data_IF_030816295364
#
_entry.id   IF_030816295364
#
_cell.length_a   1.000
_cell.length_b   1.000
_cell.length_c   1.000
_cell.angle_alpha   90.00
_cell.angle_beta   90.00
_cell.angle_gamma   90.00
#
_symmetry.space_group_name_H-M   'P 1'
#
loop_
_entity.id
_entity.type
_entity.pdbx_description
1 polymer ?
#
# COMPACT_ATOMS: atom_id res chain seq x y z
N UNK A 1 23.63 3.50 15.25
CA UNK A 1 23.36 4.66 14.93
C UNK A 1 23.00 4.57 13.57
N UNK A 2 23.68 4.26 12.34
CA UNK A 2 22.80 4.18 11.27
C UNK A 2 21.84 3.51 11.10
N UNK A 3 21.28 2.10 11.59
CA UNK A 3 20.36 1.17 11.72
C UNK A 3 19.04 2.17 11.63
N UNK A 4 19.34 3.09 12.73
CA UNK A 4 17.90 3.50 13.29
C UNK A 4 17.67 4.59 12.28
N UNK A 5 18.57 5.10 11.86
CA UNK A 5 18.51 6.71 10.52
C UNK A 5 18.11 5.83 9.59
N UNK A 6 18.21 4.76 8.54
CA UNK A 6 18.05 3.66 8.27
C UNK A 6 16.29 3.22 8.19
N UNK A 7 15.98 2.88 9.66
CA UNK A 7 14.66 2.49 9.70
C UNK A 7 13.84 4.09 10.01
N UNK A 8 13.82 4.97 11.09
CA UNK A 8 13.25 6.15 10.83
C UNK A 8 13.27 6.65 9.38
N UNK A 9 14.15 6.50 8.14
CA UNK A 9 13.93 7.13 7.26
C UNK A 9 12.84 5.78 6.26
N UNK A 10 13.30 4.98 6.44
CA UNK A 10 12.84 3.95 5.85
C UNK A 10 10.76 4.37 6.31
N UNK A 11 10.68 4.32 7.65
CA UNK A 11 8.99 4.13 8.27
C UNK A 11 8.45 5.68 7.13
N UNK A 12 9.36 6.68 7.85
CA UNK A 12 8.93 8.23 6.93
C UNK A 12 8.61 7.79 6.03
N UNK A 13 9.40 7.39 5.00
CA UNK A 13 9.30 7.21 3.32
C UNK A 13 8.35 6.12 3.18
N UNK A 14 7.57 5.38 3.71
CA UNK A 14 6.17 4.65 3.79
C UNK A 14 5.26 4.92 4.20
N UNK A 15 5.16 5.75 5.44
CA UNK A 15 4.17 6.46 5.62
C UNK A 15 3.80 7.54 4.87
N UNK A 16 4.46 8.17 4.32
CA UNK A 16 4.41 9.24 3.00
C UNK A 16 3.89 8.70 1.88
N UNK A 17 4.11 7.63 1.55
CA UNK A 17 3.78 6.91 0.44
C UNK A 17 2.48 6.17 0.94
N UNK A 18 2.48 5.70 2.12
CA UNK A 18 0.83 5.63 2.38
C UNK A 18 -0.18 6.61 2.31
N UNK A 19 0.34 7.29 2.92
CA UNK A 19 -0.76 9.21 2.68
C UNK A 19 -0.91 9.40 1.50
N UNK A 20 -0.02 9.53 0.60
CA UNK A 20 -0.47 9.75 -0.67
C UNK A 20 -0.96 8.62 -1.74
N UNK A 21 -1.41 7.55 -1.50
CA UNK A 21 -1.98 6.28 -1.87
C UNK A 21 -3.26 6.81 -1.10
N UNK A 22 -3.95 7.28 -0.08
CA UNK A 22 -5.16 7.55 0.38
C UNK A 22 -5.60 8.69 -0.20
N UNK A 23 -5.02 9.90 -0.14
CA UNK A 23 -5.34 11.21 -0.84
C UNK A 23 -5.56 10.76 -2.32
N UNK A 24 -4.91 9.93 -3.11
CA UNK A 24 -5.29 9.34 -4.81
C UNK A 24 -6.46 8.49 -4.47
N UNK A 25 -6.42 7.64 -3.06
CA UNK A 25 -7.64 6.61 -3.70
C UNK A 25 -9.04 7.76 -3.03
N UNK A 26 -8.65 8.32 -2.48
CA UNK A 26 -9.77 9.06 -1.84
C UNK A 26 -10.62 10.44 -3.02
N UNK A 27 -9.40 10.97 -3.50
CA UNK A 27 -9.68 12.07 -4.68
C UNK A 27 -10.22 11.82 -5.72
N UNK A 28 -9.95 10.51 -6.27
CA UNK A 28 -10.29 9.76 -7.04
C UNK A 28 -11.76 9.23 -7.40
N UNK A 29 -11.75 8.42 -5.85
CA UNK A 29 -13.43 7.93 -5.71
C UNK A 29 -14.59 8.65 -5.71
N UNK A 30 -14.21 9.83 -4.10
CA UNK A 30 -15.40 10.57 -4.15
C UNK A 30 -15.35 12.02 -4.01
N UNK A 31 -14.35 12.65 -4.38
CA UNK A 31 -14.16 13.40 -5.11
C UNK A 31 -14.18 13.91 -6.42
N UNK A 32 -14.44 12.87 -7.40
CA UNK A 32 -14.06 12.74 -9.13
C UNK A 32 -15.77 12.72 -9.51
N UNK A 33 -16.09 13.72 -10.94
CA UNK A 33 -17.20 13.27 -11.53
C UNK A 33 -17.10 12.23 -12.13
N UNK A 34 -18.80 11.14 -11.92
CA UNK A 34 -18.83 10.08 -12.45
C UNK A 34 -18.59 10.15 -14.48
N UNK A 35 -17.97 9.32 -14.27
CA UNK A 35 -17.36 8.68 -15.50
C UNK A 35 -18.01 7.60 -16.48
N UNK A 36 -19.20 7.07 -15.97
CA UNK A 36 -20.07 5.79 -16.60
C UNK A 36 -21.52 6.54 -16.36
N UNK A 37 -22.07 5.55 -17.21
CA UNK A 37 -23.81 6.01 -16.78
C UNK A 37 -24.09 5.07 -15.78
N UNK A 38 -23.58 4.11 -14.91
CA UNK A 38 -23.99 3.13 -14.60
C UNK A 38 -23.51 3.77 -12.76
N UNK A 39 -22.51 4.65 -13.34
CA UNK A 39 -22.41 5.48 -11.87
C UNK A 39 -23.68 6.03 -11.31
N UNK A 40 -24.19 6.77 -12.35
CA UNK A 40 -25.54 7.75 -11.89
C UNK A 40 -26.60 6.75 -11.07
N UNK A 41 -26.45 5.67 -11.13
CA UNK A 41 -27.99 4.77 -11.00
C UNK A 41 -27.20 3.93 -9.73
N UNK A 42 -26.39 3.94 -9.50
CA UNK A 42 -25.79 3.37 -7.67
C UNK A 42 -26.60 3.94 -7.17
N UNK A 43 -26.65 2.78 -6.32
CA UNK A 43 -27.38 3.19 -4.45
C UNK A 43 -26.29 3.12 -3.54
N UNK A 44 -26.92 3.91 -2.47
CA UNK A 44 -26.12 3.64 -0.96
C UNK A 44 -26.22 2.44 -0.63
N UNK A 45 -24.61 2.00 -0.26
CA UNK A 45 -24.75 0.49 0.82
C UNK A 45 -25.43 0.11 1.46
N UNK A 46 -25.95 -0.86 1.57
CA UNK A 46 -27.06 -1.13 2.62
C UNK A 46 -27.02 -1.20 4.10
N UNK A 47 -27.19 -0.41 5.27
CA UNK A 47 -27.12 -0.20 6.54
C UNK A 47 -26.26 -1.68 7.22
N UNK A 48 -26.22 -2.74 7.07
CA UNK A 48 -25.34 -3.81 7.85
C UNK A 48 -24.37 -3.73 7.30
N UNK A 49 -23.40 -3.33 6.44
CA UNK A 49 -22.25 -3.08 5.50
C UNK A 49 -21.76 -1.78 6.00
N UNK A 50 -22.54 -0.74 6.25
CA UNK A 50 -22.39 -0.19 6.97
C UNK A 50 -21.90 0.57 8.19
N UNK A 51 -22.62 -0.50 9.21
CA UNK A 51 -22.33 -0.95 10.45
C UNK A 51 -20.84 -1.75 10.84
N UNK A 52 -20.49 -2.72 9.64
CA UNK A 52 -19.77 -3.52 9.95
C UNK A 52 -18.45 -2.71 9.64
N UNK A 53 -18.56 -1.58 8.27
CA UNK A 53 -17.30 -0.46 8.03
C UNK A 53 -17.46 0.71 9.74
N UNK A 54 -18.25 0.83 10.12
CA UNK A 54 -17.81 1.70 11.51
C UNK A 54 -17.83 1.11 12.42
N UNK A 55 -17.81 -0.32 12.56
CA UNK A 55 -17.27 -1.38 13.71
C UNK A 55 -15.73 -1.57 13.68
N UNK A 56 -15.04 -1.37 12.25
CA UNK A 56 -13.43 -1.79 12.11
C UNK A 56 -13.06 -0.42 12.00
N UNK A 57 -13.52 0.53 11.49
CA UNK A 57 -13.16 2.13 12.13
C UNK A 57 -13.05 2.29 13.56
N UNK A 58 -14.16 2.16 14.37
CA UNK A 58 -14.36 2.34 15.52
C UNK A 58 -12.92 1.38 16.23
N UNK A 59 -12.60 0.01 15.69
CA UNK A 59 -11.83 -0.22 16.25
C UNK A 59 -10.38 0.21 16.31
N UNK A 60 -10.21 0.86 14.84
CA UNK A 60 -8.47 1.06 14.88
C UNK A 60 -8.19 2.82 15.51
N UNK A 61 -9.47 2.89 15.89
CA UNK A 61 -9.44 3.75 16.28
C UNK A 61 -8.84 3.84 18.33
N UNK A 62 -10.16 2.57 18.82
CA UNK A 62 -9.82 2.43 20.18
C UNK A 62 -8.29 1.67 20.19
N UNK A 63 -7.72 1.05 19.40
CA UNK A 63 -6.63 0.42 19.49
C UNK A 63 -5.20 1.30 18.96
N UNK A 64 -5.65 2.40 18.55
CA UNK A 64 -4.74 3.73 18.04
C UNK A 64 -4.71 4.60 19.71
N UNK A 65 -5.69 4.69 20.53
CA UNK A 65 -6.11 5.56 21.26
C UNK A 65 -5.16 4.36 22.89
N UNK A 66 -5.44 3.27 22.89
CA UNK A 66 -4.88 2.43 23.67
C UNK A 66 -3.83 1.91 23.46
N UNK A 67 -2.60 2.00 22.23
CA UNK A 67 -1.62 1.72 22.26
C UNK A 67 -0.56 1.25 22.76
N UNK A 68 -0.51 2.47 23.82
CA UNK A 68 0.19 2.67 25.25
C UNK A 68 -0.03 1.17 26.38
N UNK A 69 -1.01 0.64 26.30
CA UNK A 69 -1.76 -0.44 26.85
C UNK A 69 -1.47 -1.58 26.31
N UNK A 70 -1.32 -1.88 24.78
CA UNK A 70 -1.28 -2.85 23.78
C UNK A 70 0.39 -3.21 24.31
N UNK A 71 1.29 -1.81 23.84
CA UNK A 71 2.59 -2.12 23.81
C UNK A 71 2.92 -3.44 25.55
N UNK A 72 2.36 -2.42 26.85
CA UNK A 72 2.35 -3.18 27.89
C UNK A 72 2.27 -4.26 27.83
N UNK A 73 0.88 -5.18 27.25
CA UNK A 73 0.82 -6.42 26.96
C UNK A 73 1.66 -7.36 26.49
N UNK A 74 1.78 -6.49 25.18
CA UNK A 74 2.99 -7.30 24.26
C UNK A 74 4.49 -7.82 25.05
N UNK A 75 4.63 -6.22 25.74
CA UNK A 75 6.06 -6.86 26.60
C UNK A 75 5.95 -8.04 27.87
N UNK A 76 4.74 -8.09 28.35
CA UNK A 76 4.44 -8.91 29.05
C UNK A 76 4.41 -10.56 28.68
N UNK A 77 3.70 -10.70 27.66
CA UNK A 77 3.60 -11.57 26.30
C UNK A 77 5.08 -12.29 26.13
N UNK A 78 5.80 -11.37 25.83
CA UNK A 78 7.18 -11.57 25.49
C UNK A 78 8.07 -11.71 26.10
N UNK A 79 7.97 -11.46 27.50
CA UNK A 79 8.62 -11.76 28.79
C UNK A 79 8.50 -13.03 29.14
N UNK A 80 7.39 -13.53 29.23
CA UNK A 80 6.62 -15.23 29.28
C UNK A 80 7.36 -15.92 28.63
N UNK A 81 8.17 -15.46 27.39
CA UNK A 81 9.24 -16.32 26.52
C UNK A 81 10.62 -16.62 26.87
N UNK A 82 11.32 -17.64 27.10
CA UNK A 82 12.50 -17.61 28.01
C UNK A 82 13.60 -17.06 26.81
N UNK A 83 13.39 -17.42 25.69
CA UNK A 83 14.43 -15.99 24.84
C UNK A 83 14.33 -15.16 25.08
N UNK A 84 13.42 -14.29 25.64
CA UNK A 84 13.71 -12.92 26.23
C UNK A 84 13.49 -12.41 27.03
N UNK A 85 13.77 -12.94 27.85
CA UNK A 85 13.60 -12.56 29.54
C UNK A 85 15.00 -11.84 29.62
N UNK A 86 16.18 -12.35 28.85
CA UNK A 86 17.41 -11.09 29.15
C UNK A 86 17.27 -9.87 28.36
N UNK A 87 16.48 -10.00 27.31
CA UNK A 87 16.44 -8.59 26.61
C UNK A 87 15.59 -7.69 27.39
N UNK A 88 16.70 -6.13 27.69
CA UNK A 88 15.95 -5.26 27.96
C UNK A 88 14.79 -4.35 27.16
N UNK A 89 13.68 -4.24 27.46
CA UNK A 89 12.77 -3.37 27.15
C UNK A 89 13.56 -1.97 26.70
N UNK A 90 13.57 -1.99 25.34
CA UNK A 90 13.65 -0.64 24.99
C UNK A 90 12.69 0.49 24.98
N UNK A 91 11.44 0.06 25.09
CA UNK A 91 10.30 0.70 25.38
C UNK A 91 10.07 0.74 26.94
N UNK A 92 9.51 1.98 27.69
CA UNK A 92 9.03 1.44 29.11
C UNK A 92 7.77 2.28 29.02
N UNK A 93 6.62 1.88 29.33
CA UNK A 93 5.46 1.90 29.32
C UNK A 93 4.92 2.91 30.99
N UNK A 94 4.79 4.04 31.02
CA UNK A 94 4.49 4.79 32.14
C UNK A 94 3.25 4.78 31.95
N UNK A 95 2.90 4.95 33.82
CA UNK A 95 1.54 5.07 34.39
C UNK A 95 0.53 5.53 33.43
N UNK A 96 0.50 7.17 33.28
CA UNK A 96 -0.03 7.63 32.18
C UNK A 96 0.12 7.69 30.73
N UNK A 97 0.43 6.25 30.21
CA UNK A 97 -0.24 6.19 28.81
C UNK A 97 1.32 6.53 27.89
N UNK A 98 2.43 7.32 28.41
CA UNK A 98 3.39 7.95 27.60
C UNK A 98 4.49 6.31 27.52
N UNK A 99 4.73 6.49 26.06
CA UNK A 99 5.80 5.64 25.62
C UNK A 99 7.08 6.54 26.09
N UNK A 100 8.18 5.81 26.99
CA UNK A 100 9.58 6.72 26.78
C UNK A 100 10.26 5.63 26.04
N UNK A 101 11.23 5.66 25.51
CA UNK A 101 12.51 5.52 25.21
C UNK A 101 13.60 5.16 26.38
N UNK A 102 14.37 3.63 26.76
CA UNK A 102 15.00 3.21 27.60
C UNK A 102 16.59 4.37 27.89
N UNK A 103 16.79 5.13 27.05
CA UNK A 103 17.33 6.45 26.73
C UNK A 103 17.44 7.57 27.20
N UNK A 104 15.85 7.56 27.42
CA UNK A 104 15.07 9.17 27.83
C UNK A 104 15.13 9.87 26.90
N UNK A 105 15.67 9.28 25.56
CA UNK A 105 15.90 10.38 24.26
C UNK A 105 14.74 11.09 23.84
N UNK A 106 13.43 10.00 23.61
CA UNK A 106 12.33 10.43 22.86
C UNK A 106 11.21 10.18 24.20
N UNK A 107 10.14 11.13 23.90
CA UNK A 107 9.38 10.67 24.81
C UNK A 107 7.52 10.70 23.72
N UNK A 108 6.47 9.98 23.75
CA UNK A 108 6.03 10.15 23.20
C UNK A 108 4.41 9.84 24.32
N UNK A 109 3.71 10.51 24.17
CA UNK A 109 2.27 10.62 24.86
C UNK A 109 0.85 10.40 24.00
N UNK A 110 0.39 9.26 23.76
CA UNK A 110 -0.77 9.09 23.22
C UNK A 110 -2.09 9.84 23.26
N UNK A 111 -2.35 10.01 24.73
CA UNK A 111 -3.00 10.85 24.75
C UNK A 111 -3.21 12.48 23.91
N UNK A 112 -1.73 12.98 24.52
CA UNK A 112 -1.59 14.35 24.16
C UNK A 112 -1.12 14.16 22.47
N UNK A 113 -0.90 13.00 21.85
CA UNK A 113 -0.76 13.30 20.57
C UNK A 113 -2.37 13.61 19.89
N UNK A 114 -3.19 12.83 20.55
CA UNK A 114 -4.75 12.48 20.41
C UNK A 114 -5.92 13.65 20.64
N UNK A 115 -5.02 14.48 21.98
CA UNK A 115 -5.65 16.34 21.83
C UNK A 115 -5.29 16.94 21.35
N UNK A 116 -3.84 16.78 20.82
CA UNK A 116 -3.56 18.13 19.80
C UNK A 116 -3.85 17.88 18.80
N UNK A 117 -4.39 16.58 17.76
CA UNK A 117 -4.36 16.46 16.87
C UNK A 117 -6.31 17.35 16.84
N UNK A 118 -6.46 16.63 18.09
CA UNK A 118 -8.30 17.38 18.43
C UNK A 118 -8.26 18.81 18.37
N UNK A 119 -7.70 19.50 19.20
CA UNK A 119 -7.52 20.99 19.41
C UNK A 119 -7.57 21.65 17.63
N UNK A 120 -6.01 21.02 17.15
CA UNK A 120 -5.99 21.12 15.81
C UNK A 120 -6.92 21.46 14.98
N UNK A 121 -7.46 20.18 14.59
CA UNK A 121 -9.05 19.98 14.06
C UNK A 121 -10.05 21.32 14.69
N UNK A 122 -10.19 20.94 15.72
CA UNK A 122 -11.39 21.68 16.23
C UNK A 122 -11.09 23.59 15.87
N UNK A 123 -10.17 23.70 16.08
CA UNK A 123 -9.46 25.37 15.47
C UNK A 123 -9.64 25.61 14.39
N UNK A 124 -9.13 24.71 13.17
CA UNK A 124 -9.60 24.53 11.95
C UNK A 124 -10.96 24.81 11.37
N UNK A 125 -11.70 24.12 12.15
CA UNK A 125 -13.06 23.68 11.98
C UNK A 125 -13.75 24.96 12.67
N UNK A 126 -13.60 25.33 13.69
CA UNK A 126 -14.34 26.69 14.59
C UNK A 126 -13.74 27.95 13.23
N UNK A 127 -12.21 27.73 12.86
CA UNK A 127 -11.24 29.17 12.45
C UNK A 127 -12.57 28.99 11.02
N UNK A 128 -12.43 27.75 10.18
CA UNK A 128 -13.30 27.70 8.89
C UNK A 128 -14.79 28.18 8.91
N UNK A 129 -15.24 27.82 10.14
CA UNK A 129 -17.11 28.12 10.08
C UNK A 129 -17.14 29.82 10.67
N UNK A 130 -16.09 29.87 11.37
CA UNK A 130 -16.63 31.47 12.10
C UNK A 130 -16.49 32.38 11.26
N UNK A 131 -14.66 32.22 10.67
CA UNK A 131 -13.98 33.67 9.94
C UNK A 131 -14.57 33.42 8.37
N UNK A 132 -14.17 31.85 7.79
CA UNK A 132 -14.79 32.42 6.26
C UNK A 132 -15.97 31.75 6.02
N UNK A 133 -16.51 31.27 6.69
CA UNK A 133 -18.24 30.46 5.84
C UNK A 133 -18.92 31.28 6.57
N UNK A 134 -19.13 32.09 7.77
CA UNK A 134 -19.79 32.98 8.52
C UNK A 134 -20.61 34.02 8.04
N UNK A 135 -20.51 34.64 6.59
CA UNK A 135 -20.40 35.36 5.70
C UNK A 135 -20.81 34.99 4.11
N UNK A 136 -20.11 33.68 4.25
CA UNK A 136 -20.57 33.40 2.66
C UNK A 136 -21.60 32.88 2.74
N UNK A 137 -22.09 33.13 0.82
CA UNK A 137 -23.76 32.47 0.86
C UNK A 137 -23.12 31.16 -0.28
N UNK A 138 -23.62 30.16 -0.11
CA UNK A 138 -23.09 28.77 -0.70
C UNK A 138 -23.93 28.76 -1.86
N UNK A 139 -23.82 29.30 -3.46
CA UNK A 139 -24.55 29.29 -4.24
C UNK A 139 -23.71 28.39 -5.60
N UNK A 140 -24.33 26.83 -5.86
CA UNK A 140 -24.10 26.26 -6.52
C UNK A 140 -23.77 27.02 -8.02
N UNK A 141 -23.00 26.40 -8.69
CA UNK A 141 -22.99 27.00 -10.49
C UNK A 141 -22.03 26.42 -10.97
N UNK A 142 -21.41 26.95 -12.52
CA UNK A 142 -20.17 26.49 -13.13
C UNK A 142 -19.27 26.74 -12.00
N UNK A 143 -18.40 26.07 -12.06
CA UNK A 143 -17.18 26.21 -12.09
C UNK A 143 -16.15 26.64 -12.96
N UNK A 144 -15.18 27.24 -12.47
CA UNK A 144 -13.95 27.99 -13.67
C UNK A 144 -13.39 26.87 -14.63
N UNK A 145 -13.93 27.31 -15.71
CA UNK A 145 -14.36 26.15 -16.97
C UNK A 145 -13.00 26.42 -17.93
N UNK A 146 -12.87 27.71 -17.83
CA UNK A 146 -11.71 28.39 -18.93
C UNK A 146 -12.62 28.41 -20.01
N UNK A 147 -13.79 28.47 -20.14
CA UNK A 147 -14.79 28.87 -21.56
C UNK A 147 -14.97 27.61 -22.72
N UNK A 148 -14.88 26.74 -21.87
CA UNK A 148 -15.24 25.33 -22.14
C UNK A 148 -16.19 24.27 -21.50
N UNK A 149 -17.20 23.10 -21.71
CA UNK A 149 -18.09 22.77 -20.35
C UNK A 149 -17.16 21.74 -20.60
N UNK A 150 -17.26 21.66 -19.08
CA UNK A 150 -16.48 20.42 -18.46
C UNK A 150 -17.30 19.39 -18.26
N UNK A 151 -16.47 18.41 -18.92
CA UNK A 151 -16.76 17.11 -19.05
C UNK A 151 -15.51 16.07 -17.80
N UNK A 152 -16.52 14.95 -17.53
CA UNK A 152 -15.70 14.13 -16.26
C UNK A 152 -14.70 13.38 -17.02
N UNK A 153 -14.05 13.48 -17.97
CA UNK A 153 -12.92 13.50 -18.84
C UNK A 153 -11.46 14.37 -18.76
N UNK A 154 -12.34 15.33 -18.10
CA UNK A 154 -11.01 16.92 -17.65
C UNK A 154 -10.39 16.64 -16.39
N UNK A 155 -11.06 15.67 -15.82
CA UNK A 155 -10.34 15.01 -14.50
C UNK A 155 -9.15 14.49 -14.43
N UNK A 156 -8.10 14.86 -13.34
CA UNK A 156 -6.93 14.23 -13.43
C UNK A 156 -7.36 12.49 -12.64
N UNK A 157 -6.94 11.51 -13.44
CA UNK A 157 -6.83 10.14 -13.39
C UNK A 157 -5.98 9.75 -12.08
N UNK A 158 -6.51 8.61 -11.32
CA UNK A 158 -5.58 8.43 -10.69
C UNK A 158 -3.94 7.74 -11.16
N UNK A 159 -4.28 7.58 -12.22
CA UNK A 159 -2.50 7.02 -12.59
C UNK A 159 -2.06 8.17 -13.12
N UNK A 160 -2.98 8.86 -13.53
CA UNK A 160 -1.93 10.72 -13.68
C UNK A 160 -1.57 11.67 -12.27
N UNK A 161 -2.45 11.41 -11.46
CA UNK A 161 -2.09 11.52 -10.02
C UNK A 161 -0.91 10.89 -9.66
N UNK A 162 -0.71 9.61 -9.65
CA UNK A 162 0.77 8.22 -9.60
C UNK A 162 1.40 9.18 -10.43
N UNK A 163 1.60 9.63 -11.26
CA UNK A 163 2.50 9.44 -12.60
C UNK A 163 3.66 10.28 -12.05
N UNK A 164 4.13 11.40 -11.17
CA UNK A 164 5.14 11.94 -10.98
C UNK A 164 5.72 10.67 -9.88
N UNK A 165 5.22 10.07 -8.65
CA UNK A 165 6.05 9.07 -8.14
C UNK A 165 6.46 7.65 -9.07
N UNK A 166 5.45 7.28 -9.86
CA UNK A 166 6.03 6.41 -10.82
C UNK A 166 7.11 6.45 -11.35
N UNK A 167 7.13 8.01 -12.15
CA UNK A 167 8.52 8.17 -12.46
C UNK A 167 9.74 8.89 -11.87
N UNK A 168 9.51 9.09 -10.34
CA UNK A 168 10.62 9.23 -9.61
C UNK A 168 11.26 7.53 -9.27
N UNK A 169 10.45 6.61 -9.17
CA UNK A 169 10.72 5.07 -9.44
C UNK A 169 10.72 4.30 -10.39
N UNK A 170 10.91 5.11 -11.54
CA UNK A 170 11.20 4.56 -12.65
C UNK A 170 12.11 3.23 -13.26
N UNK A 171 12.80 3.68 -12.51
CA UNK A 171 14.73 2.55 -12.46
C UNK A 171 13.50 1.55 -11.80
N UNK A 172 13.24 1.29 -10.83
CA UNK A 172 12.30 0.38 -9.85
C UNK A 172 11.48 -0.44 -10.50
N UNK A 173 10.86 0.30 -10.74
CA UNK A 173 9.04 0.10 -11.39
C UNK A 173 8.79 -0.06 -12.36
N UNK A 174 10.00 0.01 -13.57
CA UNK A 174 9.66 0.46 -15.12
C UNK A 174 8.46 0.42 -15.63
N UNK A 175 8.23 1.24 -15.89
CA UNK A 175 6.36 2.11 -16.26
C UNK A 175 6.69 1.81 -17.52
N UNK A 176 5.63 1.14 -18.13
CA UNK A 176 5.45 1.08 -19.49
C UNK A 176 4.05 2.54 -20.08
N UNK A 177 4.77 3.11 -20.72
CA UNK A 177 3.87 4.40 -21.27
C UNK A 177 3.67 4.30 -22.55
N UNK A 178 2.48 3.87 -23.05
CA UNK A 178 2.15 4.30 -24.41
C UNK A 178 1.16 5.33 -24.80
N UNK A 179 1.35 5.80 -25.87
CA UNK A 179 0.45 7.43 -26.68
C UNK A 179 0.41 6.87 -27.57
N UNK A 180 -0.94 6.82 -27.87
CA UNK A 180 -2.21 6.82 -28.74
C UNK A 180 -2.51 7.98 -29.16
N UNK A 181 -1.53 8.98 -30.97
CA UNK A 181 -2.59 9.98 -31.22
C UNK A 181 -3.19 9.85 -32.53
N UNK A 182 -4.51 10.13 -32.61
CA UNK A 182 -5.39 10.42 -33.60
C UNK A 182 -5.50 11.50 -33.97
N UNK A 183 -5.15 11.69 -35.75
CA UNK A 183 -4.49 13.17 -36.23
C UNK A 183 -6.12 13.04 -37.22
N UNK A 184 -6.63 14.40 -37.53
CA UNK A 184 -7.70 14.67 -38.44
C UNK A 184 -7.70 13.93 -39.87
N UNK A 185 -5.98 14.41 -39.95
CA UNK A 185 -5.47 14.77 -41.56
C UNK A 185 -4.18 13.82 -40.94
N UNK A 186 -3.70 12.69 -42.39
CA UNK A 186 -2.28 12.30 -42.10
C UNK A 186 -1.64 13.75 -42.52
N UNK A 187 -2.18 14.61 -43.64
CA UNK A 187 -1.05 15.80 -43.51
C UNK A 187 -1.39 17.17 -43.14
N UNK A 188 -2.20 16.93 -41.72
CA UNK A 188 -2.43 18.01 -40.72
C UNK A 188 -2.09 17.19 -39.49
N UNK A 189 -0.86 17.87 -39.10
CA UNK A 189 -0.48 17.23 -37.71
C UNK A 189 -0.57 17.89 -36.02
N UNK A 190 -0.56 19.02 -36.65
CA UNK A 190 -0.76 20.12 -35.68
C UNK A 190 -1.57 20.45 -34.23
N UNK A 191 -2.90 19.68 -35.01
CA UNK A 191 -4.62 19.32 -34.44
C UNK A 191 -4.37 17.99 -34.31
N UNK A 192 -4.14 17.31 -33.28
CA UNK A 192 -4.65 16.02 -32.74
C UNK A 192 -5.92 15.99 -32.37
N UNK A 193 -6.83 14.90 -33.44
CA UNK A 193 -8.42 14.50 -33.09
C UNK A 193 -8.40 14.10 -31.63
N UNK A 194 -7.64 13.10 -31.36
CA UNK A 194 -7.39 12.77 -29.74
C UNK A 194 -6.39 11.82 -29.67
N UNK A 195 -5.77 11.86 -27.93
CA UNK A 195 -4.76 11.60 -27.76
C UNK A 195 -5.21 10.75 -26.29
N UNK A 196 -4.62 9.54 -26.74
CA UNK A 196 -4.93 9.07 -25.05
C UNK A 196 -3.21 8.65 -24.53
N UNK A 197 -2.95 8.38 -23.12
CA UNK A 197 -1.69 7.85 -23.03
C UNK A 197 -2.48 6.82 -21.55
N UNK A 198 -1.72 5.65 -22.24
CA UNK A 198 -1.70 4.56 -21.07
C UNK A 198 -0.32 4.04 -20.60
N UNK A 199 -0.66 4.14 -18.99
CA UNK A 199 0.91 4.07 -17.78
C UNK A 199 -0.07 2.83 -17.21
N UNK A 200 1.16 1.77 -17.85
CA UNK A 200 1.10 0.47 -16.79
C UNK A 200 2.68 0.44 -16.03
N UNK A 201 1.97 -0.64 -15.16
CA UNK A 201 2.93 -0.94 -14.04
C UNK A 201 2.90 -2.54 -14.27
N UNK A 202 3.85 -2.98 -14.52
CA UNK A 202 4.00 -4.56 -14.09
C UNK A 202 4.39 -5.11 -13.42
N UNK A 203 4.18 -6.71 -12.76
CA UNK A 203 4.54 -6.75 -11.65
C UNK A 203 5.74 -7.46 -11.59
N UNK A 204 7.13 -6.85 -11.35
CA UNK A 204 8.54 -6.81 -10.89
C UNK A 204 8.87 -8.47 -10.82
N UNK A 205 8.02 -8.86 -9.32
CA UNK A 205 7.89 -9.60 -9.17
C UNK A 205 7.71 -11.28 -9.33
N UNK A 206 7.36 -11.09 -10.39
CA UNK A 206 6.64 -11.73 -11.80
C UNK A 206 7.62 -11.94 -12.74
N UNK A 207 7.99 -11.26 -13.27
CA UNK A 207 9.53 -11.42 -14.18
C UNK A 207 10.69 -11.58 -13.87
N UNK A 208 10.89 -10.59 -12.13
CA UNK A 208 12.21 -11.17 -11.78
C UNK A 208 12.69 -12.23 -11.43
N UNK A 209 11.60 -12.89 -10.21
CA UNK A 209 11.50 -13.95 -9.42
C UNK A 209 10.45 -14.99 -10.06
N UNK A 210 9.28 -14.88 -9.77
CA UNK A 210 8.38 -16.05 -10.06
C UNK A 210 9.19 -16.82 -11.76
N UNK A 211 8.89 -15.84 -12.44
CA UNK A 211 9.41 -16.72 -13.52
C UNK A 211 10.31 -17.66 -14.23
N UNK A 212 11.46 -16.93 -13.67
CA UNK A 212 12.78 -17.43 -13.68
C UNK A 212 12.27 -18.66 -12.82
N UNK A 213 12.06 -18.84 -11.69
CA UNK A 213 11.80 -19.72 -10.52
C UNK A 213 11.34 -20.73 -11.31
N UNK A 214 9.66 -20.69 -11.95
CA UNK A 214 8.72 -21.61 -13.27
C UNK A 214 9.61 -21.78 -13.88
N UNK A 215 10.43 -21.50 -14.61
CA UNK A 215 11.35 -21.83 -15.86
C UNK A 215 12.55 -23.14 -15.10
N UNK A 216 12.76 -22.41 -14.44
CA UNK A 216 13.67 -23.93 -12.79
C UNK A 216 13.36 -25.04 -13.02
N UNK A 217 11.87 -24.54 -12.08
CA UNK A 217 11.26 -25.94 -11.65
C UNK A 217 10.68 -27.15 -12.87
N UNK A 218 10.08 -26.08 -14.13
CA UNK A 218 10.02 -26.51 -15.30
C UNK A 218 10.89 -27.55 -15.78
N UNK A 219 12.15 -27.30 -15.84
CA UNK A 219 13.67 -27.41 -16.61
C UNK A 219 13.92 -28.73 -15.26
N UNK A 220 13.95 -28.66 -14.16
CA UNK A 220 14.17 -29.72 -13.44
C UNK A 220 12.89 -31.09 -13.44
N UNK A 221 11.84 -30.79 -13.98
CA UNK A 221 10.92 -31.48 -14.08
C UNK A 221 11.10 -32.58 -15.22
N UNK A 222 11.36 -31.66 -16.27
CA UNK A 222 11.87 -32.29 -17.65
C UNK A 222 12.86 -33.33 -17.74
N UNK A 223 13.81 -33.03 -16.83
CA UNK A 223 14.89 -33.49 -16.49
C UNK A 223 14.50 -34.77 -15.54
N UNK A 224 13.62 -34.61 -14.64
CA UNK A 224 13.59 -35.99 -13.98
C UNK A 224 12.26 -37.16 -14.74
N UNK A 225 12.02 -36.13 -15.78
CA UNK A 225 11.12 -37.43 -16.84
C UNK A 225 12.20 -38.22 -17.13
N UNK A 226 12.85 -37.86 -17.63
CA UNK A 226 14.18 -38.58 -18.14
C UNK A 226 14.85 -39.85 -17.19
N UNK A 227 14.70 -39.40 -16.15
CA UNK A 227 15.07 -40.78 -15.14
C UNK A 227 14.32 -41.95 -14.96
N UNK A 228 12.13 -41.23 -15.36
CA UNK A 228 11.34 -42.28 -15.39
C UNK A 228 11.45 -42.80 -16.56
N UNK A 229 12.38 -43.28 -17.45
CA UNK A 229 12.81 -43.62 -18.99
C UNK A 229 11.41 -45.37 -19.35
N UNK A 230 10.99 -45.68 -18.30
CA UNK A 230 9.83 -47.05 -18.59
C UNK A 230 10.65 -48.08 -18.88
N UNK A 231 12.33 -48.10 -18.72
CA UNK A 231 13.46 -49.02 -19.09
C UNK A 231 13.34 -49.66 -17.11
N UNK A 232 13.12 -50.91 -17.23
CA UNK A 232 13.01 -52.07 -15.87
C UNK A 232 14.55 -51.86 -15.61
N UNK A 233 15.32 -52.28 -16.16
CA UNK A 233 16.60 -52.60 -15.92
C UNK A 233 17.64 -51.31 -15.12
N UNK A 234 16.99 -50.05 -15.52
CA UNK A 234 17.74 -48.73 -14.66
C UNK A 234 17.00 -48.81 -13.87
N UNK A 235 15.66 -49.44 -13.62
CA UNK A 235 14.93 -49.34 -12.21
C UNK A 235 15.89 -50.05 -10.71
N UNK A 236 15.85 -51.49 -11.67
CA UNK A 236 16.96 -52.60 -10.46
C UNK A 236 18.35 -51.97 -10.78
N UNK A 237 18.82 -51.40 -11.04
CA UNK A 237 20.12 -50.64 -10.60
C UNK A 237 20.16 -49.08 -9.88
N UNK A 238 19.46 -48.57 -9.59
CA UNK A 238 18.57 -47.49 -8.92
C UNK A 238 18.74 -48.26 -7.40
N UNK A 239 17.82 -49.12 -7.61
CA UNK A 239 17.48 -49.84 -6.13
C UNK A 239 19.13 -50.17 -5.42
N UNK A 240 19.76 -51.18 -6.85
CA UNK A 240 20.82 -51.92 -5.82
C UNK A 240 21.69 -50.72 -5.47
N UNK A 241 21.37 -49.03 -6.19
CA UNK A 241 22.89 -48.74 -5.48
C UNK A 241 21.91 -48.07 -4.26
N UNK A 242 20.79 -47.79 -4.72
CA UNK A 242 20.44 -47.12 -2.86
C UNK A 242 20.76 -47.92 -1.82
N UNK A 243 20.31 -49.45 -2.25
CA UNK A 243 20.46 -50.51 -0.84
C UNK A 243 22.45 -50.28 -0.32
N UNK A 244 23.36 -49.83 -1.24
CA UNK A 244 24.71 -49.86 -1.17
C UNK A 244 24.36 -48.43 -0.66
N UNK A 245 24.16 -47.56 -0.79
CA UNK A 245 24.12 -46.61 0.05
C UNK A 245 23.86 -46.38 0.89
N UNK A 246 22.02 -47.14 1.60
CA UNK A 246 21.83 -47.36 2.56
C UNK A 246 22.72 -47.64 3.98
N UNK A 247 22.95 -49.08 3.05
CA UNK A 247 24.14 -50.16 3.84
C UNK A 247 25.68 -48.56 4.66
N UNK A 248 26.04 -48.32 3.54
CA UNK A 248 27.06 -47.79 4.25
C UNK A 248 26.77 -46.25 4.56
N UNK A 249 25.70 -45.78 5.13
CA UNK A 249 25.06 -44.62 5.86
C UNK A 249 24.68 -45.43 7.33
N UNK A 250 24.29 -46.85 7.32
CA UNK A 250 24.04 -47.18 8.33
C UNK A 250 25.22 -48.20 9.21
N UNK A 251 26.32 -48.34 8.72
CA UNK A 251 27.50 -49.30 8.62
C UNK A 251 28.46 -47.85 9.17
#
# INVERSE_FOLDING_TARGET
>A
QWIFILATASLAFTGGLALTCFVKAFSAIFLARPRSVEVMHTKESSIPMQISMAVLASLTFIVGFFSSFLTHMFEKIGQSFTIFQTTSSFVSVSSDQHLQSASGFSFVSAPGLFLLFGIVFLCVFLGTRLLIYRKQKIACGNTWDCGTTLSPRMEITATGFARSIVLIFKNVLKPSIQQDVEYHDAESRYIPKSRAVTMRVENMYDIYFYRPLQKMIDGISLKSKVIQGGNVNVYISYIFLALIVALFIVL
#
